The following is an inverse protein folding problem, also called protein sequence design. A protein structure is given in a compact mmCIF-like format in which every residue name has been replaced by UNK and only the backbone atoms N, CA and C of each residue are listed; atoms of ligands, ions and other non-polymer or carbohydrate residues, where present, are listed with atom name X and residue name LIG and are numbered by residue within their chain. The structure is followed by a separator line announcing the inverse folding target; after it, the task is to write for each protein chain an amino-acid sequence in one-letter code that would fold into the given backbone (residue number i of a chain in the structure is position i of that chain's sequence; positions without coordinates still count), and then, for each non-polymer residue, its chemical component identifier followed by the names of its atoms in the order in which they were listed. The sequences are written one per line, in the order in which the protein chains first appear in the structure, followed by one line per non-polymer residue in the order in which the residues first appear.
data_IF_313629249955
#
_entry.id   IF_313629249955
#
_cell.length_a   1.000
_cell.length_b   1.000
_cell.length_c   1.000
_cell.angle_alpha   90.00
_cell.angle_beta   90.00
_cell.angle_gamma   90.00
#
_symmetry.space_group_name_H-M   'P 1'
#
loop_
_entity.id
_entity.type
_entity.pdbx_description
1 polymer ?
#
# COMPACT_ATOMS: atom_id res chain seq x y z
N UNK A 1 15.29 -63.52 -20.78
CA UNK A 1 16.21 -62.45 -20.87
C UNK A 1 15.68 -61.37 -20.17
N UNK A 2 14.98 -60.48 -21.34
CA UNK A 2 14.77 -58.67 -20.88
C UNK A 2 13.70 -58.81 -20.39
N UNK A 3 12.75 -59.64 -20.53
CA UNK A 3 11.36 -58.99 -19.44
C UNK A 3 11.54 -59.71 -17.87
N UNK A 4 12.90 -60.36 -17.40
CA UNK A 4 12.78 -60.86 -16.23
C UNK A 4 13.56 -60.36 -15.81
N UNK A 5 14.75 -59.40 -16.33
CA UNK A 5 15.41 -57.96 -16.12
C UNK A 5 14.16 -56.83 -15.54
N UNK A 6 13.21 -56.61 -17.05
CA UNK A 6 12.23 -55.65 -16.12
C UNK A 6 11.62 -56.23 -14.82
N UNK A 7 11.31 -57.30 -14.75
CA UNK A 7 10.18 -57.81 -13.50
C UNK A 7 10.87 -57.87 -12.33
N UNK A 8 12.04 -58.22 -12.25
CA UNK A 8 13.23 -57.77 -11.15
C UNK A 8 13.28 -56.64 -10.50
N UNK A 9 13.45 -55.52 -11.86
CA UNK A 9 13.67 -54.25 -11.33
C UNK A 9 12.13 -53.80 -10.54
N UNK A 10 10.87 -54.04 -11.18
CA UNK A 10 9.20 -53.85 -10.66
C UNK A 10 9.62 -54.57 -9.00
N UNK A 11 9.69 -55.71 -8.75
CA UNK A 11 9.89 -56.05 -7.61
C UNK A 11 10.58 -55.40 -6.80
N UNK A 12 11.87 -54.97 -7.35
CA UNK A 12 12.48 -54.44 -6.30
C UNK A 12 12.62 -52.97 -5.91
N UNK A 13 11.80 -52.30 -7.17
CA UNK A 13 11.07 -50.23 -6.97
C UNK A 13 9.54 -51.08 -6.34
N UNK A 14 8.88 -52.03 -5.91
CA UNK A 14 7.59 -52.12 -4.86
C UNK A 14 8.26 -52.75 -3.64
N UNK A 15 9.30 -53.42 -3.65
CA UNK A 15 9.78 -52.99 -2.00
C UNK A 15 10.53 -52.06 -1.82
N UNK A 16 10.56 -51.00 -2.06
CA UNK A 16 11.45 -49.87 -1.94
C UNK A 16 10.41 -49.02 -1.54
N UNK A 17 9.36 -49.09 -2.57
CA UNK A 17 8.13 -47.87 -1.93
C UNK A 17 7.83 -49.06 -0.63
N UNK A 18 7.43 -49.72 -0.44
CA UNK A 18 6.75 -50.45 0.71
C UNK A 18 7.56 -49.83 2.00
N UNK A 19 8.40 -50.04 1.80
CA UNK A 19 9.77 -49.67 2.31
C UNK A 19 9.65 -48.10 3.13
N UNK A 20 9.79 -47.73 2.02
CA UNK A 20 9.70 -45.99 2.06
C UNK A 20 8.32 -45.64 3.04
N UNK A 21 6.86 -46.27 2.31
CA UNK A 21 5.61 -45.97 3.13
C UNK A 21 6.11 -46.48 4.43
N UNK A 22 6.57 -47.76 4.88
CA UNK A 22 6.74 -47.95 6.38
C UNK A 22 7.43 -46.53 7.09
N UNK A 23 8.69 -46.26 6.38
CA UNK A 23 9.21 -44.76 6.64
C UNK A 23 8.48 -43.65 7.38
N UNK A 24 7.52 -43.25 6.26
CA UNK A 24 6.54 -42.10 6.79
C UNK A 24 5.85 -42.35 7.48
N UNK A 25 5.51 -43.53 7.96
CA UNK A 25 4.56 -43.69 8.91
C UNK A 25 5.38 -43.60 10.72
N UNK A 26 6.47 -44.10 10.36
CA UNK A 26 7.12 -43.53 11.67
C UNK A 26 7.07 -42.78 12.61
N UNK A 27 6.79 -42.94 13.44
CA UNK A 27 6.64 -41.60 15.24
C UNK A 27 7.65 -40.75 15.36
N UNK A 28 8.91 -41.24 14.84
CA UNK A 28 10.39 -40.61 15.02
C UNK A 28 10.44 -39.69 13.92
N UNK A 29 9.61 -39.92 12.85
CA UNK A 29 9.40 -39.31 11.07
C UNK A 29 8.42 -37.86 11.48
N UNK A 30 7.35 -38.54 12.02
CA UNK A 30 6.30 -37.67 12.21
C UNK A 30 6.75 -36.26 13.48
N UNK A 31 7.25 -37.00 14.39
CA UNK A 31 7.80 -35.77 15.31
C UNK A 31 8.86 -35.17 14.95
N UNK A 32 9.41 -35.27 13.68
CA UNK A 32 10.57 -34.56 13.70
C UNK A 32 10.01 -33.39 12.24
N UNK A 33 8.70 -34.14 11.54
CA UNK A 33 8.08 -32.77 10.44
C UNK A 33 7.52 -31.94 11.60
N UNK A 34 6.83 -32.25 12.54
CA UNK A 34 6.02 -31.39 13.52
C UNK A 34 6.77 -30.06 14.17
N UNK A 35 8.42 -30.40 14.03
CA UNK A 35 9.44 -29.55 14.50
C UNK A 35 9.93 -28.69 13.25
N UNK A 36 9.35 -28.90 12.41
CA UNK A 36 9.25 -27.61 11.18
C UNK A 36 8.61 -26.70 11.19
N UNK A 37 9.28 -25.90 10.73
CA UNK A 37 8.66 -24.11 10.43
C UNK A 37 6.67 -24.76 9.24
N UNK A 38 6.00 -23.90 10.12
CA UNK A 38 4.90 -24.48 9.15
C UNK A 38 4.20 -24.37 7.87
N UNK A 39 4.91 -23.37 7.26
CA UNK A 39 5.22 -23.45 5.45
C UNK A 39 5.76 -25.09 5.23
N UNK A 40 7.14 -25.28 5.92
CA UNK A 40 7.84 -26.02 5.44
C UNK A 40 7.23 -27.56 5.98
N UNK A 41 6.21 -27.45 7.26
CA UNK A 41 5.85 -29.11 7.61
C UNK A 41 4.56 -29.47 6.37
N UNK A 42 3.52 -28.17 6.27
CA UNK A 42 2.92 -28.22 5.59
C UNK A 42 3.08 -28.57 4.65
N UNK A 43 3.95 -28.01 3.30
CA UNK A 43 4.62 -28.41 1.90
C UNK A 43 4.86 -30.06 2.41
N UNK A 44 6.00 -30.46 3.34
CA UNK A 44 6.44 -31.76 3.30
C UNK A 44 4.75 -32.49 3.72
N UNK A 45 4.23 -32.65 4.74
CA UNK A 45 2.78 -33.24 4.23
C UNK A 45 1.72 -33.53 3.20
N UNK A 46 2.18 -32.41 2.31
CA UNK A 46 1.11 -32.17 0.68
C UNK A 46 2.17 -33.13 -0.07
N UNK A 47 3.45 -33.01 -0.01
CA UNK A 47 4.56 -34.30 -0.73
C UNK A 47 4.12 -35.98 -0.01
N UNK A 48 3.42 -35.64 0.84
CA UNK A 48 3.70 -37.56 1.36
C UNK A 48 2.59 -38.09 0.93
N UNK A 49 1.28 -37.14 0.46
CA UNK A 49 0.50 -37.32 -0.59
C UNK A 49 0.49 -37.98 -1.80
N UNK A 50 1.85 -37.76 -2.28
CA UNK A 50 2.17 -38.40 -3.41
C UNK A 50 1.82 -39.97 -3.76
N UNK A 51 1.90 -40.59 -3.18
CA UNK A 51 1.25 -42.30 -3.05
C UNK A 51 -0.13 -42.21 -3.71
N UNK A 52 -1.07 -41.22 -3.12
CA UNK A 52 -2.47 -41.19 -4.01
C UNK A 52 -2.40 -40.84 -5.41
N UNK A 53 -3.05 -41.60 -5.85
CA UNK A 53 -3.42 -40.95 -7.33
C UNK A 53 -3.74 -39.48 -7.36
N UNK A 54 -3.21 -38.97 -8.46
CA UNK A 54 -3.73 -37.76 -8.95
C UNK A 54 -5.22 -36.97 -8.64
N UNK A 55 -6.11 -37.66 -9.34
CA UNK A 55 -7.73 -37.61 -9.29
C UNK A 55 -8.19 -37.74 -7.61
N UNK A 56 -7.64 -38.36 -7.10
CA UNK A 56 -8.02 -38.90 -5.44
C UNK A 56 -7.52 -37.76 -4.56
N UNK A 57 -6.27 -36.66 -4.89
CA UNK A 57 -5.93 -36.01 -3.98
C UNK A 57 -6.91 -35.20 -3.09
N UNK A 58 -7.20 -35.33 -1.96
CA UNK A 58 -8.29 -34.49 -1.61
C UNK A 58 -7.36 -33.19 -0.97
N UNK A 59 -7.12 -31.73 -0.79
CA UNK A 59 -6.35 -30.59 -0.02
C UNK A 59 -7.35 -29.67 0.72
N UNK A 60 -6.31 -29.78 2.07
CA UNK A 60 -6.90 -28.47 3.20
C UNK A 60 -6.85 -27.31 2.88
N UNK A 61 -7.81 -26.67 3.47
CA UNK A 61 -7.35 -24.69 2.96
C UNK A 61 -6.38 -23.86 3.41
N UNK A 62 -5.42 -25.00 4.22
CA UNK A 62 -3.91 -24.39 4.60
C UNK A 62 -3.03 -24.39 3.82
N UNK A 63 -2.93 -25.91 2.76
CA UNK A 63 -2.51 -26.29 1.67
C UNK A 63 -2.72 -25.47 0.80
N UNK A 64 -3.82 -25.63 0.41
CA UNK A 64 -4.75 -24.42 -0.70
C UNK A 64 -3.94 -23.13 -0.11
N UNK A 65 -4.15 -22.33 0.71
CA UNK A 65 -3.54 -20.95 0.85
C UNK A 65 -2.27 -21.33 0.40
N UNK A 66 -1.07 -21.74 1.24
CA UNK A 66 0.50 -22.35 0.96
C UNK A 66 0.79 -22.26 -0.55
N UNK A 67 -0.35 -22.86 -1.45
CA UNK A 67 -0.07 -23.06 -2.85
C UNK A 67 -0.27 -21.63 -3.45
N UNK A 68 -1.71 -21.24 -2.96
CA UNK A 68 -2.13 -20.21 -3.51
C UNK A 68 -0.83 -18.88 -3.25
N UNK A 69 -0.54 -18.69 -2.26
CA UNK A 69 0.84 -17.87 -2.44
C UNK A 69 1.60 -17.94 -2.90
N UNK A 70 2.00 -18.87 -3.04
CA UNK A 70 3.57 -19.28 -4.14
C UNK A 70 2.51 -18.99 -5.74
N UNK A 71 1.41 -19.26 -6.35
CA UNK A 71 0.62 -19.19 -7.20
C UNK A 71 0.71 -17.68 -7.80
N UNK A 72 0.17 -16.52 -6.64
CA UNK A 72 0.46 -15.35 -6.30
C UNK A 72 1.35 -14.45 -6.51
N UNK A 73 2.80 -15.43 -6.09
CA UNK A 73 4.10 -14.35 -6.29
C UNK A 73 4.25 -14.86 -7.75
N UNK A 74 4.40 -15.74 -7.91
CA UNK A 74 4.79 -16.49 -9.46
C UNK A 74 3.97 -17.49 -10.48
N UNK A 75 3.06 -16.89 -11.19
CA UNK A 75 1.97 -18.10 -11.86
C UNK A 75 3.08 -18.74 -12.62
N UNK A 76 4.18 -18.34 -13.35
CA UNK A 76 5.43 -19.57 -13.70
C UNK A 76 6.04 -19.55 -13.56
N UNK A 77 6.60 -19.68 -11.82
CA UNK A 77 7.22 -20.49 -10.80
C UNK A 77 6.12 -21.74 -10.31
N UNK A 78 5.06 -21.08 -10.25
CA UNK A 78 4.21 -22.27 -9.98
C UNK A 78 4.03 -23.50 -10.65
N UNK A 79 3.60 -23.26 -12.00
CA UNK A 79 3.39 -23.97 -13.14
C UNK A 79 4.77 -24.81 -13.53
N UNK A 80 5.82 -24.25 -13.21
CA UNK A 80 7.32 -25.33 -13.41
C UNK A 80 6.90 -26.02 -11.24
N UNK A 81 6.82 -25.79 -10.72
CA UNK A 81 6.52 -26.85 -9.52
C UNK A 81 6.02 -27.80 -9.27
N UNK A 82 4.44 -27.03 -10.02
CA UNK A 82 3.37 -28.31 -10.08
C UNK A 82 3.69 -29.06 -10.99
N UNK A 83 4.67 -28.95 -11.78
CA UNK A 83 5.43 -30.77 -12.58
C UNK A 83 5.94 -31.40 -11.84
N UNK A 84 6.96 -31.25 -10.83
CA UNK A 84 8.09 -31.69 -9.95
C UNK A 84 7.56 -32.22 -8.72
N UNK A 85 6.29 -31.34 -8.14
CA UNK A 85 6.10 -31.41 -6.72
C UNK A 85 4.41 -31.69 -6.57
N UNK A 86 3.57 -32.39 -5.82
CA UNK A 86 2.12 -32.40 -5.29
C UNK A 86 2.06 -30.50 -5.10
N UNK A 87 1.04 -30.49 -5.73
CA UNK A 87 0.30 -29.23 -5.60
C UNK A 87 -0.99 -28.97 -6.29
N UNK A 88 -1.91 -29.01 -5.53
CA UNK A 88 -3.40 -28.24 -6.17
C UNK A 88 -3.44 -27.65 -7.90
N UNK A 89 -4.39 -28.27 -8.19
CA UNK A 89 -4.45 -26.99 -9.56
C UNK A 89 -4.80 -25.88 -9.65
N UNK A 90 -4.78 -25.08 -10.48
CA UNK A 90 -5.18 -23.72 -10.61
C UNK A 90 -6.59 -23.54 -10.53
N UNK A 91 -7.75 -24.11 -10.94
CA UNK A 91 -8.56 -24.62 -11.05
C UNK A 91 -9.24 -24.83 -9.12
N UNK A 92 -8.66 -25.24 -8.70
CA UNK A 92 -8.98 -25.85 -7.15
C UNK A 92 -8.92 -24.57 -6.37
N UNK A 93 -7.49 -23.95 -6.31
CA UNK A 93 -7.49 -22.67 -6.06
C UNK A 93 -8.09 -21.33 -6.39
N UNK A 94 -8.37 -21.55 -7.84
CA UNK A 94 -9.57 -20.35 -7.77
C UNK A 94 -10.92 -20.45 -7.11
N UNK A 95 -11.49 -21.92 -7.41
CA UNK A 95 -12.12 -22.67 -6.48
C UNK A 95 -12.37 -21.83 -4.83
N UNK A 96 -11.28 -21.80 -4.32
CA UNK A 96 -11.51 -21.11 -3.25
C UNK A 96 -10.96 -19.76 -3.18
N UNK A 97 -10.60 -18.75 -4.25
CA UNK A 97 -10.75 -17.19 -4.59
C UNK A 97 -12.21 -17.39 -4.07
N UNK A 98 -12.97 -18.37 -5.45
CA UNK A 98 -14.60 -17.83 -5.24
C UNK A 98 -15.00 -17.80 -4.17
N UNK A 99 -14.83 -18.32 -3.10
CA UNK A 99 -15.68 -17.60 -1.59
C UNK A 99 -15.80 -16.81 -1.38
N UNK A 100 -14.80 -15.76 -1.47
CA UNK A 100 -14.63 -14.72 -1.28
C UNK A 100 -15.54 -13.73 -1.88
N UNK A 101 -16.23 -13.12 -1.99
CA UNK A 101 -17.32 -11.80 -2.24
C UNK A 101 -16.77 -10.98 -2.00
N UNK A 102 -16.18 -10.11 -2.82
CA UNK A 102 -15.66 -8.69 -2.73
C UNK A 102 -16.79 -8.20 -3.78
N UNK A 103 -17.64 -6.89 -2.99
CA UNK A 103 -18.44 -5.79 -3.60
C UNK A 103 -17.92 -4.23 -3.46
N UNK A 104 -18.52 -3.58 -4.08
CA UNK A 104 -17.89 -2.09 -3.72
C UNK A 104 -18.50 -1.36 -2.33
N UNK A 105 -18.22 -0.73 -1.94
CA UNK A 105 -18.23 0.08 -0.46
C UNK A 105 -17.41 -0.42 0.74
N UNK A 106 -18.20 -0.69 1.97
CA UNK A 106 -16.94 -1.08 2.75
C UNK A 106 -17.24 -2.63 3.40
N UNK A 107 -16.20 -3.11 3.22
CA UNK A 107 -16.07 -4.61 3.37
C UNK A 107 -15.54 -5.00 4.85
N UNK A 108 -17.21 -5.73 5.40
CA UNK A 108 -17.39 -5.87 6.70
C UNK A 108 -16.80 -7.32 7.51
N UNK A 109 -16.34 -8.59 6.10
CA UNK A 109 -15.70 -9.39 6.74
C UNK A 109 -14.56 -9.07 7.03
N UNK A 110 -13.75 -8.06 6.63
CA UNK A 110 -12.16 -7.24 6.94
C UNK A 110 -11.93 -6.57 8.01
N UNK A 111 -13.66 -5.82 8.37
CA UNK A 111 -13.75 -5.37 9.83
C UNK A 111 -14.25 -6.13 11.16
N UNK A 112 -14.62 -7.01 11.02
CA UNK A 112 -14.97 -7.84 11.81
C UNK A 112 -13.10 -8.84 11.94
N UNK A 113 -12.56 -9.23 11.28
CA UNK A 113 -11.49 -9.48 11.43
C UNK A 113 -10.10 -8.90 11.91
N UNK A 114 -10.16 -7.44 11.31
CA UNK A 114 -9.49 -6.18 12.23
C UNK A 114 -10.05 -6.05 13.41
N UNK A 115 -11.42 -6.15 13.83
CA UNK A 115 -11.91 -6.48 15.14
C UNK A 115 -11.02 -7.37 16.09
N UNK A 116 -11.27 -8.39 15.47
CA UNK A 116 -10.91 -9.90 16.16
C UNK A 116 -9.14 -9.74 16.42
N UNK A 117 -8.82 -8.91 15.52
CA UNK A 117 -7.20 -8.37 16.21
C UNK A 117 -6.80 -7.43 16.74
N UNK A 118 -7.66 -5.93 16.31
CA UNK A 118 -7.19 -5.04 17.39
C UNK A 118 -7.42 -5.15 18.84
N UNK A 119 -8.18 -5.90 19.36
CA UNK A 119 -8.64 -6.56 20.63
C UNK A 119 -7.35 -7.12 21.23
N UNK A 120 -6.71 -7.41 20.64
CA UNK A 120 -5.12 -8.26 21.37
C UNK A 120 -4.35 -7.23 20.78
N UNK A 121 -4.42 -5.81 20.42
CA UNK A 121 -3.45 -4.76 19.77
C UNK A 121 -3.14 -3.91 21.33
N UNK A 122 -1.63 -3.51 21.81
CA UNK A 122 -1.54 -2.17 22.51
C UNK A 122 -2.17 -0.82 21.76
N UNK A 123 -2.41 -0.51 22.94
CA UNK A 123 -2.71 1.03 22.40
C UNK A 123 -2.16 2.12 21.12
N UNK A 124 -0.92 1.15 21.14
CA UNK A 124 0.13 2.62 20.31
C UNK A 124 0.26 1.48 18.87
N UNK A 125 -0.03 0.15 18.84
CA UNK A 125 -0.22 -0.20 17.67
C UNK A 125 -2.15 -0.47 17.01
N UNK A 126 -2.58 -0.12 17.92
CA UNK A 126 -4.10 0.58 17.54
C UNK A 126 -4.30 1.79 16.17
N UNK A 127 -3.25 2.57 16.60
CA UNK A 127 -3.06 4.08 15.51
C UNK A 127 -3.02 3.75 14.27
N UNK A 128 -3.75 3.99 13.80
CA UNK A 128 -4.19 4.42 12.15
C UNK A 128 -4.02 5.26 11.39
N UNK A 129 -3.40 5.68 10.18
CA UNK A 129 -3.89 6.48 9.48
C UNK A 129 -4.36 5.82 8.05
N UNK A 130 -5.81 6.92 7.84
CA UNK A 130 -6.37 6.62 6.27
C UNK A 130 -5.78 7.05 4.98
N UNK A 131 -5.32 5.82 4.30
CA UNK A 131 -5.07 6.58 2.82
C UNK A 131 -6.25 6.23 2.19
N UNK A 132 -6.43 7.21 1.22
CA UNK A 132 -6.99 7.14 -0.25
C UNK A 132 -6.67 7.66 -1.07
N UNK A 133 -7.00 7.44 -2.21
CA UNK A 133 -6.36 7.20 -3.92
C UNK A 133 -7.18 7.21 -4.54
N UNK A 134 -7.03 7.72 -6.16
CA UNK A 134 -8.04 7.60 -6.95
C UNK A 134 -7.03 6.43 -8.58
N UNK A 135 -7.60 5.79 -8.73
CA UNK A 135 -6.94 4.68 -9.72
C UNK A 135 -8.04 4.41 -11.06
N UNK A 136 -7.20 5.55 -12.11
CA UNK A 136 -8.12 5.38 -13.05
C UNK A 136 -8.21 4.04 -13.52
N UNK A 137 -9.19 3.35 -14.67
CA UNK A 137 -9.87 2.32 -15.11
C UNK A 137 -9.80 2.65 -16.87
N UNK A 138 -9.61 1.27 -17.47
CA UNK A 138 -10.45 1.02 -18.52
C UNK A 138 -12.19 1.06 -18.36
N UNK A 139 -12.78 1.97 -19.32
CA UNK A 139 -14.36 1.86 -19.17
C UNK A 139 -14.38 0.35 -20.07
N UNK A 140 -15.40 0.15 -19.37
CA UNK A 140 -16.21 -1.80 -20.01
C UNK A 140 -17.11 -2.28 -19.03
N UNK A 141 -17.64 -2.66 -19.28
CA UNK A 141 -18.92 -3.55 -18.95
C UNK A 141 -18.88 -5.17 -19.09
N UNK A 142 -18.56 -5.85 -17.68
CA UNK A 142 -18.74 -7.62 -17.65
C UNK A 142 -19.81 -7.96 -16.95
N UNK A 143 -20.48 -9.18 -17.22
CA UNK A 143 -21.24 -10.28 -16.50
C UNK A 143 -20.44 -11.20 -15.57
N UNK A 144 -20.38 -10.49 -13.93
CA UNK A 144 -20.65 -11.87 -13.48
C UNK A 144 -20.88 -12.92 -13.04
N UNK A 145 -21.12 -14.12 -13.54
CA UNK A 145 -22.17 -15.23 -13.56
C UNK A 145 -22.34 -15.48 -12.22
N UNK A 146 -21.24 -15.41 -11.32
CA UNK A 146 -21.07 -16.13 -9.95
C UNK A 146 -22.13 -14.65 -8.76
N UNK A 147 -22.17 -13.20 -9.19
CA UNK A 147 -22.43 -12.86 -8.36
C UNK A 147 -23.93 -12.36 -8.50
N UNK A 148 -24.41 -12.62 -10.46
CA UNK A 148 -25.21 -12.57 -10.99
C UNK A 148 -25.47 -11.15 -11.48
N UNK A 149 -24.43 -10.19 -11.27
CA UNK A 149 -24.00 -8.57 -11.11
C UNK A 149 -23.23 -8.49 -12.55
N UNK A 150 -24.01 -7.72 -13.22
CA UNK A 150 -22.81 -6.75 -14.46
C UNK A 150 -22.52 -5.88 -14.08
N UNK A 151 -21.52 -5.81 -13.92
CA UNK A 151 -20.04 -4.86 -13.43
C UNK A 151 -19.81 -4.02 -14.62
N UNK A 152 -18.97 -2.51 -14.21
CA UNK A 152 -18.69 -1.54 -14.99
C UNK A 152 -19.04 -0.33 -15.00
N UNK A 153 -20.18 -0.14 -14.15
CA UNK A 153 -20.59 1.21 -13.46
C UNK A 153 -20.49 1.71 -12.36
N UNK A 154 -20.73 2.95 -12.55
CA UNK A 154 -20.63 4.06 -11.01
C UNK A 154 -21.14 3.09 -10.06
N UNK A 155 -20.52 2.95 -8.85
CA UNK A 155 -21.17 1.80 -7.46
C UNK A 155 -20.55 2.43 -6.36
N UNK A 156 -20.86 3.10 -5.23
CA UNK A 156 -20.80 3.43 -4.30
C UNK A 156 -20.75 2.23 -3.14
N UNK A 157 -21.42 1.33 -3.24
CA UNK A 157 -21.83 -0.01 -2.31
C UNK A 157 -23.09 0.59 -1.69
N UNK A 158 -23.69 1.55 -1.38
CA UNK A 158 -25.22 2.01 -0.95
C UNK A 158 -25.97 2.32 -2.19
N UNK A 159 -25.43 3.55 -3.70
CA UNK A 159 -26.04 3.55 -4.62
C UNK A 159 -25.33 3.68 -5.91
N UNK A 160 -25.65 3.09 -6.66
CA UNK A 160 -25.21 2.65 -7.91
C UNK A 160 -26.03 3.27 -9.21
N UNK A 161 -25.06 3.68 -9.97
CA UNK A 161 -25.66 4.75 -11.63
C UNK A 161 -25.98 3.91 -12.81
N UNK A 162 -26.22 4.51 -13.83
CA UNK A 162 -26.31 3.80 -14.79
C UNK A 162 -25.13 4.15 -15.76
N UNK A 163 -24.15 5.11 -15.24
CA UNK A 163 -22.90 5.77 -15.28
C UNK A 163 -21.97 4.56 -15.72
N UNK A 164 -21.01 4.48 -16.86
CA UNK A 164 -19.77 3.85 -16.69
C UNK A 164 -18.97 4.33 -15.82
N UNK A 165 -18.59 3.59 -15.04
CA UNK A 165 -17.06 4.20 -14.32
C UNK A 165 -15.76 3.94 -14.97
N UNK A 166 -15.11 4.67 -14.42
CA UNK A 166 -13.83 5.22 -15.70
C UNK A 166 -12.29 5.24 -14.58
N UNK A 167 -13.16 5.37 -13.32
CA UNK A 167 -11.87 5.62 -11.82
C UNK A 167 -12.73 4.97 -10.65
N UNK A 168 -11.75 4.12 -9.63
CA UNK A 168 -11.78 3.14 -8.96
C UNK A 168 -11.13 4.33 -7.38
N UNK A 169 -11.87 4.74 -6.75
CA UNK A 169 -11.85 5.27 -5.75
C UNK A 169 -11.20 4.33 -4.40
N UNK A 170 -9.96 3.73 -3.95
CA UNK A 170 -9.66 2.89 -2.89
C UNK A 170 -8.93 3.60 -1.37
N UNK A 171 -9.58 2.99 -0.13
CA UNK A 171 -9.32 3.08 0.90
C UNK A 171 -8.41 1.78 1.92
N UNK A 172 -7.86 2.35 2.30
CA UNK A 172 -6.48 1.89 3.02
C UNK A 172 -6.21 2.22 4.17
N UNK A 173 -6.30 1.00 5.17
CA UNK A 173 -5.69 1.88 6.43
C UNK A 173 -4.23 1.48 6.68
N UNK A 174 -3.26 2.14 7.21
CA UNK A 174 -1.66 2.09 7.17
C UNK A 174 -1.62 2.28 9.22
N UNK A 175 -0.99 1.19 9.86
CA UNK A 175 -0.65 1.40 11.26
C UNK A 175 0.40 2.24 11.64
N UNK A 176 -0.03 3.31 12.28
CA UNK A 176 1.57 4.08 12.49
C UNK A 176 2.87 3.25 12.80
N UNK A 177 2.91 2.73 14.13
CA UNK A 177 3.74 2.01 14.58
C UNK A 177 3.54 0.63 14.31
N UNK A 178 2.34 0.13 13.54
CA UNK A 178 3.06 -1.43 12.71
C UNK A 178 2.89 -1.36 11.71
N UNK A 179 3.36 -2.23 11.30
CA UNK A 179 3.90 -2.15 9.42
C UNK A 179 2.38 -2.83 8.65
N UNK A 180 1.72 -2.97 9.65
CA UNK A 180 -0.01 -3.48 8.88
C UNK A 180 -0.25 -2.39 7.91
N UNK A 181 -0.82 -3.10 6.21
CA UNK A 181 -1.59 -2.40 5.11
C UNK A 181 -2.90 -2.87 5.13
N UNK A 182 -3.84 -2.59 5.00
CA UNK A 182 -5.07 -3.39 4.50
C UNK A 182 -6.07 -2.56 3.86
N UNK A 183 -6.58 -3.00 2.48
CA UNK A 183 -7.91 -1.78 1.85
C UNK A 183 -9.01 -2.31 3.10
N UNK A 184 -9.80 -1.50 3.04
CA UNK A 184 -10.92 -1.66 4.09
C UNK A 184 -12.54 -1.18 2.47
N UNK A 185 -12.10 -0.39 2.07
CA UNK A 185 -13.17 0.02 0.66
C UNK A 185 -12.68 -0.18 -0.52
N UNK A 186 -13.86 -0.13 -1.45
CA UNK A 186 -13.45 0.72 -2.94
C UNK A 186 -14.98 0.86 -3.23
N UNK A 187 -14.68 2.13 -4.24
CA UNK A 187 -16.07 2.44 -5.27
C UNK A 187 -15.83 2.64 -6.34
N UNK A 188 -16.66 2.63 -7.27
CA UNK A 188 -16.60 3.35 -8.74
C UNK A 188 -17.01 4.11 -9.00
N UNK A 189 -16.52 5.13 -9.79
CA UNK A 189 -16.70 6.20 -10.08
C UNK A 189 -16.55 6.50 -11.14
N UNK A 190 -17.22 7.75 -12.06
CA UNK A 190 -17.01 8.30 -13.47
C UNK A 190 -16.52 9.37 -13.43
N UNK A 191 -15.35 9.96 -13.67
CA UNK A 191 -13.95 11.07 -13.64
C UNK A 191 -13.82 10.93 -12.01
N UNK A 192 -13.53 12.21 -11.05
CA UNK A 192 -13.63 12.61 -10.29
C UNK A 192 -14.45 12.32 -8.89
N UNK A 193 -14.32 11.52 -7.92
CA UNK A 193 -15.56 11.67 -7.10
C UNK A 193 -16.43 13.06 -6.67
N UNK A 194 -17.57 12.95 -6.54
CA UNK A 194 -18.38 14.00 -5.80
C UNK A 194 -17.89 14.13 -4.71
N UNK A 195 -17.33 15.97 -3.99
CA UNK A 195 -16.71 16.13 -2.92
C UNK A 195 -17.74 15.78 -1.80
N UNK A 196 -19.45 16.27 -2.02
CA UNK A 196 -20.13 15.56 -1.11
C UNK A 196 -19.89 13.86 -0.78
N UNK A 197 -19.97 13.33 -1.85
CA UNK A 197 -20.16 11.53 -1.55
C UNK A 197 -18.60 11.29 -0.94
N UNK A 198 -17.24 11.69 -1.21
CA UNK A 198 -16.48 11.49 -0.36
C UNK A 198 -16.28 11.73 0.92
N UNK A 199 -16.82 13.25 1.36
CA UNK A 199 -17.11 13.75 2.56
C UNK A 199 -17.70 12.68 3.42
N UNK A 200 -19.03 12.29 2.97
CA UNK A 200 -19.36 11.34 3.50
C UNK A 200 -19.15 9.73 3.73
N UNK A 201 -18.11 8.88 2.75
CA UNK A 201 -17.78 7.80 2.29
C UNK A 201 -16.42 8.13 3.69
N UNK A 202 -15.78 9.10 3.45
CA UNK A 202 -14.58 9.26 4.65
C UNK A 202 -14.88 9.74 6.30
N UNK A 203 -16.56 10.00 5.97
CA UNK A 203 -17.06 9.81 7.53
C UNK A 203 -17.75 8.66 7.70
N UNK A 204 -18.22 8.18 7.08
CA UNK A 204 -18.35 7.03 7.53
C UNK A 204 -17.65 5.84 7.66
N UNK A 205 -16.50 5.82 6.89
CA UNK A 205 -15.54 4.66 7.14
C UNK A 205 -14.58 4.85 8.21
N UNK A 206 -14.26 6.29 8.73
CA UNK A 206 -13.78 6.66 9.88
C UNK A 206 -14.46 6.14 11.01
N UNK A 207 -15.77 6.60 11.05
CA UNK A 207 -16.64 5.60 12.06
C UNK A 207 -16.93 4.23 11.92
N UNK A 208 -16.70 3.50 11.38
CA UNK A 208 -16.82 1.90 11.05
C UNK A 208 -15.50 1.35 11.27
N UNK A 209 -14.11 2.03 11.13
CA UNK A 209 -12.94 1.95 11.72
C UNK A 209 -13.09 1.76 13.06
N UNK A 210 -12.77 2.97 13.72
CA UNK A 210 -13.15 3.65 15.32
C UNK A 210 -14.02 2.13 15.55
N UNK A 211 -15.28 2.24 15.45
CA UNK A 211 -15.66 0.63 16.02
C UNK A 211 -15.13 -0.58 15.81
N UNK A 212 -14.08 -0.77 14.91
CA UNK A 212 -13.36 -1.98 15.37
C UNK A 212 -12.13 -1.82 16.29
N UNK A 213 -12.05 -0.84 17.44
CA UNK A 213 -11.55 -0.49 18.24
C UNK A 213 -9.77 -0.01 17.84
N UNK A 214 -9.63 0.28 16.81
CA UNK A 214 -8.49 1.07 16.29
C UNK A 214 -9.07 2.48 15.99
N UNK A 215 -7.63 3.29 16.40
CA UNK A 215 -7.82 3.88 16.55
C UNK A 215 -7.57 5.40 15.13
N UNK A 216 -8.19 6.35 14.42
CA UNK A 216 -7.55 7.04 13.33
C UNK A 216 -7.14 8.03 13.95
N UNK A 217 -5.78 8.19 13.58
CA UNK A 217 -5.11 9.35 13.75
C UNK A 217 -5.47 10.64 12.63
N UNK A 218 -4.98 10.30 11.37
CA UNK A 218 -4.81 11.41 9.90
C UNK A 218 -5.61 10.51 9.20
N UNK A 219 -5.91 11.32 7.98
CA UNK A 219 -6.18 11.09 6.66
C UNK A 219 -5.35 11.74 5.67
N UNK A 220 -4.69 10.87 4.70
CA UNK A 220 -3.93 11.10 3.89
C UNK A 220 -4.51 11.02 2.48
N UNK A 221 -4.31 11.92 1.38
CA UNK A 221 -4.93 11.75 0.27
C UNK A 221 -3.80 12.76 -0.51
N UNK A 222 -4.16 12.97 -1.77
CA UNK A 222 -3.60 13.54 -3.21
C UNK A 222 -3.73 15.14 -2.62
N UNK A 223 -3.28 15.85 -3.77
CA UNK A 223 -3.19 17.35 -4.04
C UNK A 223 -4.83 17.92 -5.34
N UNK A 224 -5.63 16.53 -5.55
CA UNK A 224 -6.91 17.03 -6.44
C UNK A 224 -7.62 17.85 -5.79
N UNK A 225 -8.20 18.78 -6.72
CA UNK A 225 -9.06 19.77 -6.05
C UNK A 225 -9.93 19.64 -5.37
N UNK A 226 -10.59 18.26 -5.34
CA UNK A 226 -11.79 17.70 -4.60
C UNK A 226 -11.75 17.70 -3.19
N UNK A 227 -10.25 16.33 -3.04
CA UNK A 227 -9.79 16.05 -1.65
C UNK A 227 -9.32 17.81 -1.39
N UNK A 228 -8.51 18.58 -1.53
CA UNK A 228 -8.63 19.59 -0.79
C UNK A 228 -9.67 20.59 -0.49
N UNK A 229 -10.86 20.49 -1.30
CA UNK A 229 -12.03 21.23 -0.92
C UNK A 229 -12.91 20.15 0.05
N UNK A 230 -12.67 18.91 -0.22
CA UNK A 230 -13.17 18.34 1.27
C UNK A 230 -12.50 18.30 2.79
N UNK A 231 -11.25 18.29 2.41
CA UNK A 231 -10.38 18.60 3.69
C UNK A 231 -10.82 19.97 4.42
N UNK A 232 -10.62 20.89 3.25
CA UNK A 232 -11.41 22.48 3.87
C UNK A 232 -12.73 22.78 4.41
N UNK A 233 -13.76 21.78 3.53
CA UNK A 233 -15.19 21.38 4.12
C UNK A 233 -15.47 20.62 5.48
N UNK A 234 -14.22 19.76 5.71
CA UNK A 234 -14.02 19.33 7.38
C UNK A 234 -13.28 19.76 8.42
N UNK A 235 -12.35 20.64 7.77
CA UNK A 235 -12.01 21.76 8.79
C UNK A 235 -13.30 22.66 9.34
N UNK A 236 -13.71 23.18 8.59
CA UNK A 236 -15.12 23.85 8.53
C UNK A 236 -16.27 22.73 9.42
N UNK A 237 -16.28 22.02 9.03
CA UNK A 237 -17.27 21.71 10.02
C UNK A 237 -17.05 21.47 11.91
N UNK A 238 -15.57 21.36 11.77
CA UNK A 238 -14.77 21.35 13.10
C UNK A 238 -14.35 22.54 14.04
N UNK A 239 -14.33 23.20 13.08
CA UNK A 239 -14.03 24.61 13.26
C UNK A 239 -15.51 25.11 13.73
N UNK A 240 -17.08 25.06 13.52
CA UNK A 240 -17.69 25.57 14.01
C UNK A 240 -17.91 24.33 15.30
N UNK A 241 -18.22 23.15 15.19
CA UNK A 241 -17.78 22.46 16.48
C UNK A 241 -17.78 23.00 17.90
N UNK A 242 -16.60 23.33 17.72
CA UNK A 242 -15.15 23.99 18.27
C UNK A 242 -15.42 25.07 18.78
N UNK A 243 -16.42 26.12 18.13
CA UNK A 243 -17.01 27.78 18.44
C UNK A 243 -18.19 27.41 19.28
N UNK A 244 -18.89 26.60 18.73
CA UNK A 244 -20.53 25.93 19.54
C UNK A 244 -19.94 25.12 21.13
N UNK A 245 -18.75 24.95 21.23
CA UNK A 245 -18.10 24.03 22.69
C UNK A 245 -17.60 25.04 23.23
N UNK A 246 -17.17 26.26 22.95
CA UNK A 246 -16.24 27.74 23.89
C UNK A 246 -14.68 26.72 23.03
N UNK A 247 -14.23 25.85 22.38
CA UNK A 247 -13.08 25.79 22.58
C UNK A 247 -12.25 26.48 21.21
N UNK A 248 -11.00 27.13 21.99
CA UNK A 248 -9.98 27.39 20.78
C UNK A 248 -9.83 26.69 19.73
N UNK A 249 -8.97 26.67 18.68
CA UNK A 249 -8.52 25.95 17.61
C UNK A 249 -7.31 26.28 17.17
N UNK A 250 -6.41 25.96 17.21
CA UNK A 250 -4.94 26.04 16.60
C UNK A 250 -4.47 25.54 15.59
N UNK A 251 -3.18 26.12 14.77
CA UNK A 251 -2.39 25.68 13.78
C UNK A 251 -1.51 25.88 14.09
N UNK A 252 -0.90 24.75 14.03
CA UNK A 252 1.03 25.07 14.00
C UNK A 252 1.48 24.10 13.44
N UNK A 253 3.11 23.98 12.80
CA UNK A 253 3.82 23.08 11.90
C UNK A 253 5.20 23.79 11.83
N UNK A 254 6.18 23.16 12.59
CA UNK A 254 7.33 23.81 12.86
C UNK A 254 8.20 22.65 12.32
N UNK A 255 9.69 23.46 12.00
CA UNK A 255 10.09 22.63 10.97
C UNK A 255 11.96 23.21 10.83
N UNK A 256 12.85 21.66 11.09
CA UNK A 256 14.10 22.20 10.25
C UNK A 256 15.58 22.19 10.55
N UNK A 257 16.28 21.43 10.62
CA UNK A 257 17.81 21.51 10.83
C UNK A 257 18.90 21.46 9.44
N UNK A 258 19.84 22.23 9.81
CA UNK A 258 21.60 22.08 8.76
C UNK A 258 21.92 21.10 8.94
N UNK A 259 22.62 20.81 8.34
CA UNK A 259 23.73 21.60 7.12
C UNK A 259 24.68 21.03 6.00
N UNK A 260 24.89 20.90 5.18
CA UNK A 260 25.96 20.81 4.05
C UNK A 260 25.64 20.21 2.16
N UNK A 261 26.62 20.94 1.66
CA UNK A 261 26.67 20.70 0.43
C UNK A 261 26.46 19.38 -1.09
N UNK A 262 26.09 20.07 -2.12
CA UNK A 262 25.12 19.01 -3.05
C UNK A 262 26.12 18.77 -4.31
N UNK A 263 26.03 17.37 -4.79
CA UNK A 263 26.14 16.78 -5.68
C UNK A 263 25.40 15.66 -6.45
N UNK A 264 23.87 16.53 -6.27
CA UNK A 264 22.96 15.58 -6.75
C UNK A 264 22.17 15.92 -7.93
N UNK A 265 22.13 17.69 -7.89
CA UNK A 265 20.97 18.51 -9.05
C UNK A 265 22.01 17.97 -10.76
N UNK A 266 21.13 17.92 -11.27
CA UNK A 266 22.18 17.98 -13.09
C UNK A 266 20.53 18.41 -13.81
N UNK A 267 20.34 18.61 -15.08
CA UNK A 267 19.61 19.79 -16.00
C UNK A 267 18.27 18.53 -15.93
N UNK A 268 18.20 17.40 -15.65
CA UNK A 268 16.86 16.82 -15.15
C UNK A 268 16.06 17.46 -13.90
N UNK A 269 16.83 18.42 -13.39
CA UNK A 269 16.22 19.08 -12.18
C UNK A 269 15.24 20.26 -12.03
N UNK A 270 16.07 20.64 -13.30
CA UNK A 270 16.23 22.23 -13.65
C UNK A 270 15.27 22.54 -15.19
N UNK A 271 15.66 21.97 -16.35
CA UNK A 271 15.28 21.62 -17.29
C UNK A 271 13.74 21.70 -17.68
N UNK A 272 12.88 22.13 -17.57
CA UNK A 272 11.14 22.09 -18.28
C UNK A 272 11.11 20.78 -18.67
N UNK A 273 11.68 20.47 -19.88
CA UNK A 273 11.33 19.60 -20.46
C UNK A 273 11.82 18.12 -20.55
N UNK A 274 12.48 18.31 -19.58
CA UNK A 274 13.75 17.07 -19.17
C UNK A 274 13.63 16.46 -17.30
N UNK A 275 12.91 17.34 -16.82
CA UNK A 275 11.98 17.12 -15.34
C UNK A 275 11.21 15.92 -16.03
N UNK A 276 11.45 15.05 -15.01
CA UNK A 276 10.63 13.54 -15.20
C UNK A 276 9.48 13.70 -14.05
N UNK A 277 8.44 14.43 -14.33
CA UNK A 277 7.92 14.84 -13.57
C UNK A 277 6.39 14.04 -12.46
N UNK A 278 6.75 12.78 -12.93
CA UNK A 278 6.31 11.52 -11.57
C UNK A 278 7.44 11.15 -10.18
N UNK A 279 8.62 11.57 -10.90
CA UNK A 279 9.78 11.08 -10.04
C UNK A 279 9.92 11.98 -9.34
N UNK A 280 9.40 12.21 -7.92
CA UNK A 280 8.99 12.61 -6.57
C UNK A 280 10.75 12.99 -6.05
N UNK A 281 11.53 11.87 -6.36
CA UNK A 281 12.90 12.12 -6.22
C UNK A 281 13.65 13.15 -6.70
N UNK A 282 13.59 13.71 -7.67
CA UNK A 282 14.12 15.15 -8.26
C UNK A 282 13.56 16.37 -7.51
N UNK A 283 12.29 16.14 -7.18
CA UNK A 283 11.66 17.65 -6.55
C UNK A 283 12.56 17.56 -4.88
N UNK A 284 12.37 16.56 -4.57
CA UNK A 284 13.43 16.06 -3.36
C UNK A 284 14.97 16.56 -3.19
N UNK A 285 15.33 15.92 -4.50
CA UNK A 285 16.95 16.64 -4.70
C UNK A 285 16.84 18.25 -4.71
N UNK A 286 15.88 18.62 -5.38
CA UNK A 286 16.04 20.45 -5.43
C UNK A 286 15.66 20.78 -4.10
N UNK A 287 14.89 20.61 -3.11
CA UNK A 287 14.22 20.99 -1.56
C UNK A 287 14.77 19.98 -0.80
N UNK A 288 16.15 19.80 -1.17
CA UNK A 288 16.72 19.49 0.03
C UNK A 288 17.79 20.28 0.77
N UNK A 289 17.74 19.79 2.33
CA UNK A 289 18.53 21.11 3.11
C UNK A 289 19.78 21.25 2.71
N UNK A 290 20.50 20.04 2.02
CA UNK A 290 21.95 20.55 1.28
C UNK A 290 22.17 21.57 0.43
N UNK A 291 20.74 21.88 -0.61
CA UNK A 291 20.44 23.22 -1.60
C UNK A 291 20.21 24.00 -0.86
N UNK A 292 19.68 23.96 0.32
CA UNK A 292 19.36 25.16 1.48
C UNK A 292 20.78 25.71 1.61
N UNK A 293 21.38 24.64 2.22
CA UNK A 293 22.70 25.17 2.92
C UNK A 293 23.80 25.65 1.60
N UNK A 294 23.80 24.89 0.55
CA UNK A 294 24.60 25.60 -0.57
C UNK A 294 23.69 27.09 -1.29
N UNK A 295 22.73 27.44 -1.27
CA UNK A 295 22.44 29.07 -1.06
C UNK A 295 22.89 29.59 -0.12
N UNK A 296 22.49 29.41 1.13
CA UNK A 296 22.88 30.51 2.52
C UNK A 296 24.24 30.53 2.51
N UNK A 297 25.18 29.52 1.67
CA UNK A 297 26.33 29.07 1.68
C UNK A 297 27.14 30.47 0.70
N UNK A 298 26.54 30.78 -0.62
CA UNK A 298 27.18 31.06 -1.71
C UNK A 298 26.15 32.44 -1.60
N UNK A 299 25.09 32.72 -0.80
CA UNK A 299 24.89 34.14 -0.54
C UNK A 299 25.78 34.61 0.70
N UNK A 300 26.11 34.75 1.24
CA UNK A 300 27.57 35.19 1.99
C UNK A 300 28.69 35.27 1.60
N UNK A 301 28.81 34.97 0.21
CA UNK A 301 29.76 35.35 -0.51
C UNK A 301 29.70 37.01 -0.77
N UNK A 302 31.07 37.72 -0.98
CA UNK A 302 30.77 38.56 -1.53
C UNK A 302 31.31 39.23 -3.21
N UNK A 303 30.33 39.61 -3.24
CA UNK A 303 29.67 40.13 -4.61
C UNK A 303 30.49 40.72 -5.46
N UNK A 304 30.89 39.91 -7.14
CA UNK A 304 32.28 40.82 -7.74
C UNK A 304 31.95 42.04 -8.16
N UNK A 305 32.24 43.35 -7.44
CA UNK A 305 31.91 44.58 -8.25
C UNK A 305 32.24 44.77 -9.37
N UNK A 306 32.45 43.86 -10.57
CA UNK A 306 32.12 44.07 -12.38
C UNK A 306 31.60 42.70 -12.74
N UNK A 307 30.81 43.27 -14.03
CA UNK A 307 29.70 42.65 -14.54
C UNK A 307 30.24 41.64 -15.52
N UNK A 308 30.92 40.97 -15.24
CA UNK A 308 31.19 39.46 -16.11
C UNK A 308 30.61 38.51 -15.47
N UNK A 309 29.96 37.38 -16.31
CA UNK A 309 29.21 36.47 -15.80
C UNK A 309 30.29 35.09 -15.16
N UNK A 310 29.49 34.73 -13.61
CA UNK A 310 30.60 33.98 -12.45
C UNK A 310 30.96 32.33 -13.32
N UNK A 311 32.39 32.48 -14.06
CA UNK A 311 32.83 31.09 -13.94
C UNK A 311 32.74 30.46 -13.13
N UNK A 312 31.66 29.60 -12.60
CA UNK A 312 31.67 28.30 -11.52
C UNK A 312 33.10 27.35 -11.67
N UNK A 313 33.80 27.61 -12.81
CA UNK A 313 34.97 26.51 -13.09
C UNK A 313 36.50 27.52 -11.79
N UNK A 314 36.49 28.60 -11.77
CA UNK A 314 37.43 29.00 -11.09
C UNK A 314 37.75 28.84 -9.73
N UNK A 315 36.73 27.90 -8.84
CA UNK A 315 36.67 27.79 -7.61
C UNK A 315 36.64 26.30 -7.17
N UNK A 316 37.07 25.94 -8.28
CA UNK A 316 36.68 24.04 -8.04
C UNK A 316 35.31 23.68 -7.72
N UNK A 317 34.20 24.11 -7.85
CA UNK A 317 32.82 23.70 -7.15
C UNK A 317 32.05 23.52 -8.19
N UNK A 318 32.88 22.44 -8.85
CA UNK A 318 31.87 21.22 -9.65
C UNK A 318 30.96 21.58 -10.68
N UNK A 319 30.71 23.02 -10.78
CA UNK A 319 28.98 23.27 -11.38
C UNK A 319 29.14 23.56 -12.95
N UNK A 320 28.51 22.25 -13.60
CA UNK A 320 28.43 22.49 -15.18
C UNK A 320 27.73 23.65 -14.90
N UNK A 321 28.57 24.45 -16.08
CA UNK A 321 28.53 25.99 -16.44
C UNK A 321 26.64 26.44 -17.03
N UNK A 322 26.44 25.86 -17.49
CA UNK A 322 24.54 25.56 -18.20
C UNK A 322 23.89 25.53 -16.76
N UNK A 323 24.32 24.46 -15.91
CA UNK A 323 22.72 24.04 -14.51
C UNK A 323 23.11 25.74 -13.86
N UNK A 324 24.38 26.13 -13.58
CA UNK A 324 24.36 27.20 -12.88
C UNK A 324 23.61 28.18 -13.11
N UNK A 325 23.85 28.30 -14.43
CA UNK A 325 23.04 30.05 -14.66
C UNK A 325 21.91 29.48 -14.90
N UNK A 326 21.37 28.54 -14.98
CA UNK A 326 20.01 28.37 -15.10
C UNK A 326 18.98 28.45 -13.64
N UNK A 327 19.71 27.96 -12.83
CA UNK A 327 19.13 27.88 -11.26
C UNK A 327 19.31 29.38 -10.82
N UNK A 328 19.66 30.18 -10.99
CA UNK A 328 19.95 31.39 -10.48
C UNK A 328 18.73 32.37 -10.85
N UNK A 329 18.47 31.85 -12.55
CA UNK A 329 17.11 32.04 -13.23
C UNK A 329 15.98 32.03 -12.45
N UNK A 330 16.08 30.87 -12.23
CA UNK A 330 14.34 29.44 -11.55
C UNK A 330 14.40 30.30 -10.13
N UNK A 331 15.02 30.94 -9.32
CA UNK A 331 15.07 31.44 -7.91
C UNK A 331 14.46 32.77 -7.91
N UNK A 332 14.27 33.48 -9.02
CA UNK A 332 13.92 35.03 -9.63
C UNK A 332 12.36 34.60 -9.18
N UNK A 333 12.18 33.72 -10.16
CA UNK A 333 10.42 33.54 -10.32
C UNK A 333 9.59 32.79 -9.40
N UNK A 334 10.89 31.47 -8.56
CA UNK A 334 10.06 31.04 -7.42
C UNK A 334 10.16 31.71 -5.81
N UNK A 335 11.24 33.02 -6.40
CA UNK A 335 10.51 33.75 -4.98
C UNK A 335 9.24 34.48 -5.04
N UNK A 336 9.02 34.92 -6.84
CA UNK A 336 7.34 35.04 -6.42
C UNK A 336 6.39 34.49 -6.38
N UNK A 337 6.86 32.81 -6.70
CA UNK A 337 5.27 31.49 -6.12
C UNK A 337 5.58 31.38 -4.51
N UNK A 338 6.59 31.66 -3.82
CA UNK A 338 6.54 31.31 -2.66
C UNK A 338 6.05 32.50 -1.52
N UNK A 339 5.69 33.62 -2.60
CA UNK A 339 4.84 34.88 -1.73
C UNK A 339 3.59 34.59 -2.00
N UNK A 340 3.10 33.78 -3.01
CA UNK A 340 1.80 33.32 -2.94
C UNK A 340 1.08 31.40 -2.48
N UNK A 341 1.52 31.26 -1.74
CA UNK A 341 1.81 29.83 -1.16
C UNK A 341 1.40 29.52 0.19
N UNK A 342 0.67 30.43 1.04
CA UNK A 342 0.16 29.86 2.26
C UNK A 342 -0.89 29.24 2.60
N UNK A 343 -1.07 27.75 2.03
CA UNK A 343 -1.76 26.93 2.41
C UNK A 343 -1.26 25.29 2.25
N UNK A 344 -0.99 24.80 3.77
CA UNK A 344 -0.72 22.80 3.68
C UNK A 344 -1.44 22.81 4.83
N UNK A 345 -2.61 21.63 4.32
CA UNK A 345 -3.13 21.73 5.68
C UNK A 345 -2.25 20.17 6.27
N UNK A 346 -1.87 19.69 7.18
CA UNK A 346 -2.31 19.11 7.91
C UNK A 346 -3.28 19.16 9.08
N UNK A 347 -3.92 17.59 9.22
CA UNK A 347 -5.12 17.76 10.15
C UNK A 347 -5.16 17.05 11.31
N UNK A 348 -4.54 17.08 12.35
CA UNK A 348 -4.79 16.62 13.15
C UNK A 348 -6.24 15.40 13.87
N UNK A 349 -6.48 14.57 13.89
CA UNK A 349 -7.59 13.93 14.15
C UNK A 349 -7.69 14.04 16.33
N UNK A 350 -8.37 14.74 16.45
CA UNK A 350 -8.39 14.67 18.42
C UNK A 350 -8.35 13.40 18.77
N UNK A 351 -7.87 13.15 19.94
CA UNK A 351 -7.75 12.16 20.81
C UNK A 351 -9.28 12.90 21.63
N UNK A 352 -9.92 11.83 22.05
CA UNK A 352 -10.75 12.05 22.88
C UNK A 352 -10.24 11.23 23.91
N UNK A 353 -9.77 12.56 25.08
CA UNK A 353 -9.13 11.55 26.68
C UNK A 353 -10.41 11.20 27.26
N UNK A 354 -10.19 10.38 27.44
CA UNK A 354 -11.03 9.26 28.60
C UNK A 354 -11.03 9.91 30.48
N UNK A 355 -11.96 10.49 30.48
CA UNK A 355 -11.90 11.48 31.54
C UNK A 355 -12.45 10.21 32.44
N UNK A 356 -11.15 9.98 33.63
CA UNK A 356 -11.44 8.67 35.14
C UNK A 356 -12.31 9.77 35.98
N UNK A 357 -13.40 9.06 36.09
CA UNK A 357 -14.28 9.60 37.85
C UNK A 357 -13.25 9.69 38.31
N UNK A 358 -13.50 10.46 39.06
CA UNK A 358 -13.40 10.38 40.60
C UNK A 358 -14.46 9.83 41.54
N UNK A 359 -14.34 8.74 42.35
CA UNK A 359 -15.18 8.02 42.77
C UNK A 359 -14.74 8.19 44.02
N UNK A 360 -16.01 8.59 45.04
CA UNK A 360 -16.03 9.20 46.09
C UNK A 360 -16.14 7.19 47.46
#
# INVERSE_FOLDING_TARGET
MKLEKMALKYKNQKRQIQAAKKMSMNTAFLSAIEKLPESIKTFTKLQLKSHIKPRGRRFTNEEKVMALTILKQSPKAYELLKKMFVLPSKRCLQGLLHSFRMEPGINKEILEDLKKVASRMSTENKLVNILFDEVSLAPGVEYNAAIGKIIGFEDYGYTRNKTLADHALVFMIKGIKSKCKQPICFTFCKGTTKAAELKNLLKCIIKEINATGLIVVATICDQATTNVRVVRELQNDTRERYVRQGNSYNTVDDGDDEIRLVNKLTEMHVDKNKIPKMKVKFAAQVFSQRVSSALRFLSRLPRRSSGRKCDCRTRGLGFDSRVGQSITGLFSDFRKFLSGSTESGNVPVPLCTVEKGCDE
#
